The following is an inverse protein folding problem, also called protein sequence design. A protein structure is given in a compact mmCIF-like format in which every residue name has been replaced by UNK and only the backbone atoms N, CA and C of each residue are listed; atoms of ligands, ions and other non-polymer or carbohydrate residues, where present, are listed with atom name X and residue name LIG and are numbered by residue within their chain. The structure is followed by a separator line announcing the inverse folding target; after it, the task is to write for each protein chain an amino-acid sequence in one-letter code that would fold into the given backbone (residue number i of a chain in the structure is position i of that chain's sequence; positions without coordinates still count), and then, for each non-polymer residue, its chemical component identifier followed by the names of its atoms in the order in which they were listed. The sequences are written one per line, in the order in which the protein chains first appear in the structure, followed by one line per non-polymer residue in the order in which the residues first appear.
data_IF_381493559704
#
_entry.id   IF_381493559704
#
_cell.length_a   1.000
_cell.length_b   1.000
_cell.length_c   1.000
_cell.angle_alpha   90.00
_cell.angle_beta   90.00
_cell.angle_gamma   90.00
#
_symmetry.space_group_name_H-M   'P 1'
#
loop_
_entity.id
_entity.type
_entity.pdbx_description
1 polymer ?
#
# COMPACT_ATOMS: atom_id res chain seq x y z
N UNK A 1 5.15 -7.74 -13.70
CA UNK A 1 4.17 -7.75 -14.05
C UNK A 1 2.76 -7.44 -12.84
N UNK A 2 2.21 -6.40 -12.93
CA UNK A 2 1.32 -5.49 -11.91
C UNK A 2 0.03 -6.61 -11.27
N UNK A 3 -0.18 -7.16 -9.81
CA UNK A 3 -1.15 -7.32 -9.60
C UNK A 3 -2.50 -7.12 -10.38
N UNK A 4 -3.29 -8.02 -10.01
CA UNK A 4 -4.89 -7.64 -10.73
C UNK A 4 -5.40 -6.25 -9.92
N UNK A 5 -6.09 -5.29 -10.45
CA UNK A 5 -6.73 -4.16 -9.73
C UNK A 5 -6.76 -3.05 -10.81
N UNK A 6 -7.49 -2.20 -10.26
CA UNK A 6 -7.56 -1.02 -11.36
C UNK A 6 -6.26 -0.26 -11.31
N UNK A 7 -5.73 0.17 -12.61
CA UNK A 7 -4.57 0.92 -12.78
C UNK A 7 -3.42 -0.45 -13.97
N UNK A 8 -2.54 -0.10 -13.45
CA UNK A 8 -1.76 0.48 -12.35
C UNK A 8 -0.91 2.06 -12.72
N UNK A 9 -1.06 2.25 -11.43
CA UNK A 9 -0.49 3.86 -11.36
C UNK A 9 0.65 4.09 -10.51
N UNK A 10 1.12 4.68 -10.93
CA UNK A 10 2.30 5.96 -10.29
C UNK A 10 2.11 6.72 -9.89
N UNK A 11 2.88 7.02 -8.70
CA UNK A 11 2.35 8.61 -7.24
C UNK A 11 4.17 8.65 -7.06
N UNK A 12 4.73 9.79 -7.03
CA UNK A 12 5.65 10.31 -6.27
C UNK A 12 4.91 11.28 -4.57
N UNK A 13 5.96 10.72 -3.72
CA UNK A 13 5.64 11.47 -2.25
C UNK A 13 6.79 11.34 -1.65
N UNK A 14 6.36 10.86 -0.30
CA UNK A 14 7.16 10.94 0.89
C UNK A 14 6.69 9.52 1.97
N UNK A 15 7.49 9.05 2.15
CA UNK A 15 7.12 8.06 3.14
C UNK A 15 6.90 8.86 4.40
N UNK A 16 5.70 8.65 5.15
CA UNK A 16 5.20 9.11 5.70
C UNK A 16 5.74 8.50 7.24
N UNK A 17 4.86 7.44 7.00
CA UNK A 17 4.98 6.39 8.49
C UNK A 17 4.95 4.90 7.54
N UNK A 18 5.43 3.72 8.72
CA UNK A 18 5.33 2.34 8.53
C UNK A 18 4.64 1.99 9.43
N UNK A 19 3.84 1.31 8.93
CA UNK A 19 2.57 0.75 9.93
C UNK A 19 3.28 -0.56 10.20
N UNK A 20 1.99 -1.46 10.64
CA UNK A 20 1.59 -2.67 11.15
C UNK A 20 2.14 -3.64 10.00
N UNK A 21 2.45 -4.89 10.30
CA UNK A 21 3.12 -5.71 9.39
C UNK A 21 2.06 -7.26 10.07
N UNK A 22 1.30 -7.71 9.15
CA UNK A 22 0.91 -8.42 9.59
C UNK A 22 0.86 -10.33 8.66
N UNK A 23 1.10 -11.20 9.38
CA UNK A 23 0.81 -12.40 8.36
C UNK A 23 -0.62 -13.32 8.45
N UNK A 24 -0.78 -13.36 6.64
CA UNK A 24 -2.05 -13.73 6.85
C UNK A 24 -2.22 -15.19 6.54
N UNK A 25 -3.45 -15.56 7.06
CA UNK A 25 -3.81 -16.80 6.80
C UNK A 25 -2.71 -17.76 5.64
N UNK A 26 -3.18 -17.02 4.72
CA UNK A 26 -2.19 -18.06 3.40
C UNK A 26 -0.36 -17.87 3.57
N UNK A 27 -0.17 -16.95 4.80
CA UNK A 27 0.87 -16.82 5.32
C UNK A 27 2.17 -16.12 4.02
N UNK A 28 1.35 -14.80 3.75
CA UNK A 28 1.79 -13.82 3.30
C UNK A 28 1.96 -13.00 4.13
N UNK A 29 2.89 -11.76 4.03
CA UNK A 29 2.91 -10.59 4.95
C UNK A 29 2.64 -9.69 4.23
N UNK A 30 1.72 -8.72 4.62
CA UNK A 30 1.05 -7.70 4.94
C UNK A 30 1.47 -6.45 5.54
N UNK A 31 1.91 -5.84 4.70
CA UNK A 31 2.92 -4.37 5.23
C UNK A 31 2.30 -3.34 4.80
N UNK A 32 1.54 -2.48 6.04
CA UNK A 32 0.89 -1.02 5.98
C UNK A 32 2.56 -0.02 5.97
N UNK A 33 1.59 0.69 5.16
CA UNK A 33 2.34 2.30 4.94
C UNK A 33 2.04 3.30 4.97
N UNK A 34 2.32 4.55 4.92
CA UNK A 34 1.73 5.96 4.86
C UNK A 34 2.62 6.49 3.82
N UNK A 35 1.79 6.81 2.22
CA UNK A 35 2.48 8.05 1.57
C UNK A 35 2.28 9.55 2.05
N UNK A 36 2.68 10.98 2.04
CA UNK A 36 1.95 11.80 2.16
C UNK A 36 2.17 12.65 0.37
N UNK A 37 1.06 12.89 0.18
CA UNK A 37 1.60 13.15 -1.02
C UNK A 37 0.63 15.11 -1.09
N UNK A 38 0.97 16.02 -1.30
CA UNK A 38 0.99 17.30 -0.73
C UNK A 38 0.58 17.13 0.83
N UNK A 39 -0.51 17.73 1.04
CA UNK A 39 -1.06 17.35 2.33
C UNK A 39 -1.82 16.44 2.83
N UNK A 40 -2.03 15.33 1.75
CA UNK A 40 -2.90 13.93 1.90
C UNK A 40 -2.16 13.08 2.22
N UNK A 41 -2.69 12.38 3.02
CA UNK A 41 -2.20 10.94 3.52
C UNK A 41 -2.94 9.45 2.77
N UNK A 42 -2.16 9.21 2.20
CA UNK A 42 -2.53 7.42 1.50
C UNK A 42 -1.70 6.82 2.42
N UNK A 43 -3.08 5.67 2.84
CA UNK A 43 -2.72 4.79 3.47
C UNK A 43 -2.85 3.58 2.07
N UNK A 44 -1.14 2.54 2.25
CA UNK A 44 -1.01 1.56 0.71
C UNK A 44 -1.04 0.48 1.45
N UNK A 45 -0.79 -0.91 1.00
CA UNK A 45 -0.71 -2.07 1.61
C UNK A 45 1.04 -2.58 0.44
N UNK A 46 1.56 -3.50 0.94
CA UNK A 46 2.15 -4.13 0.21
C UNK A 46 2.77 -5.24 0.75
N UNK A 47 3.00 -6.53 -0.07
CA UNK A 47 3.08 -8.02 0.57
C UNK A 47 4.56 -8.43 0.12
N UNK A 48 4.68 -9.20 0.80
CA UNK A 48 6.26 -10.19 0.90
C UNK A 48 7.23 -9.29 0.68
N UNK A 49 7.91 -9.57 -0.42
CA UNK A 49 9.12 -8.67 -1.01
C UNK A 49 9.10 -7.25 -1.15
N UNK A 50 7.77 -6.53 -1.14
CA UNK A 50 7.71 -5.49 -1.81
C UNK A 50 7.62 -4.80 -0.16
N UNK A 51 7.03 -5.57 0.45
CA UNK A 51 6.65 -5.04 2.18
C UNK A 51 8.19 -5.08 2.38
N UNK A 52 8.87 -5.98 2.56
CA UNK A 52 10.35 -5.74 3.37
C UNK A 52 10.77 -4.63 2.57
N UNK A 53 11.06 -4.63 1.16
CA UNK A 53 11.36 -2.88 0.47
C UNK A 53 10.87 -1.50 1.25
N UNK A 54 10.03 -1.64 1.62
CA UNK A 54 9.40 -0.47 2.56
C UNK A 54 9.97 -0.18 3.86
N UNK A 55 10.22 -1.68 4.51
CA UNK A 55 10.67 -1.26 5.91
C UNK A 55 12.31 -0.89 5.78
N UNK A 56 12.61 -1.01 4.26
CA UNK A 56 14.37 -0.83 4.72
C UNK A 56 14.46 0.92 4.45
N UNK A 57 13.26 1.51 4.17
CA UNK A 57 13.32 3.07 3.46
C UNK A 57 13.10 3.89 4.43
N UNK A 58 13.81 4.91 5.28
CA UNK A 58 13.54 5.58 6.45
C UNK A 58 12.38 6.77 5.90
N UNK A 59 11.63 6.76 7.15
CA UNK A 59 10.34 7.79 7.16
C UNK A 59 11.47 9.27 6.82
N UNK A 60 10.33 9.70 6.00
CA UNK A 60 10.84 10.64 5.92
C UNK A 60 11.39 10.27 4.02
N UNK A 61 11.56 9.93 3.35
CA UNK A 61 12.48 9.60 2.15
C UNK A 61 11.13 10.22 1.35
N UNK A 62 11.34 10.11 -0.05
CA UNK A 62 11.22 11.07 -0.97
C UNK A 62 11.21 9.52 -1.74
N UNK A 63 9.85 9.38 -2.01
CA UNK A 63 9.48 7.93 -3.34
C UNK A 63 8.78 7.73 -4.35
N UNK A 64 9.03 7.04 -5.21
CA UNK A 64 7.98 6.59 -6.10
C UNK A 64 7.32 5.21 -6.13
N UNK A 65 6.06 5.37 -6.58
CA UNK A 65 5.63 4.01 -5.79
C UNK A 65 4.35 3.58 -7.13
N UNK A 66 4.67 2.48 -7.45
CA UNK A 66 3.40 1.76 -8.51
C UNK A 66 2.44 1.08 -7.54
N UNK A 67 1.24 1.18 -7.56
CA UNK A 67 0.02 0.42 -7.69
C UNK A 67 -0.68 0.22 -7.98
N UNK A 68 -1.91 -0.89 -7.34
CA UNK A 68 -3.17 -0.96 -8.14
C UNK A 68 -4.59 -0.74 -6.91
N UNK A 69 -5.16 -0.34 -7.39
CA UNK A 69 -6.26 -0.04 -6.62
C UNK A 69 -7.37 -1.11 -6.98
N UNK A 70 -7.44 -1.86 -5.16
CA UNK A 70 -8.97 -2.75 -5.45
C UNK A 70 -9.54 -2.44 -4.60
N UNK A 71 -11.23 -2.96 -5.10
CA UNK A 71 -12.28 -2.73 -4.38
C UNK A 71 -12.99 -3.78 -4.07
N UNK A 72 -13.88 -3.90 -3.25
CA UNK A 72 -14.98 -5.55 -2.95
C UNK A 72 -16.19 -4.41 -1.91
N UNK A 73 -17.01 -5.63 -2.23
CA UNK A 73 -18.11 -5.60 -1.16
C UNK A 73 -17.96 -6.36 -0.38
N UNK A 74 -17.94 -5.85 1.02
CA UNK A 74 -18.00 -6.73 1.89
C UNK A 74 -19.30 -7.18 2.71
N UNK A 75 -19.76 -8.33 3.19
CA UNK A 75 -21.01 -8.13 3.96
C UNK A 75 -20.55 -8.70 5.40
N UNK A 76 -21.09 -7.51 5.98
CA UNK A 76 -20.38 -8.27 7.52
C UNK A 76 -21.99 -8.55 8.10
N UNK A 77 -21.61 -9.81 9.44
CA UNK A 77 -22.41 -9.99 10.20
C UNK A 77 -23.39 -9.25 10.47
N UNK A 78 -24.80 -9.09 10.28
CA UNK A 78 -26.10 -8.36 11.14
C UNK A 78 -25.80 -6.69 10.37
N UNK A 79 -24.96 -6.39 9.64
CA UNK A 79 -25.07 -4.85 8.85
C UNK A 79 -25.14 -5.13 7.76
N UNK A 80 -25.31 -3.95 7.38
CA UNK A 80 -25.39 -3.42 5.31
C UNK A 80 -24.01 -3.39 4.57
N UNK A 81 -24.32 -4.53 3.67
CA UNK A 81 -22.65 -4.19 2.80
C UNK A 81 -21.68 -3.09 3.07
N UNK A 82 -20.69 -2.94 2.92
CA UNK A 82 -19.95 -2.10 3.06
C UNK A 82 -19.15 -2.23 1.65
N UNK A 83 -18.52 -1.11 0.61
CA UNK A 83 -17.32 -1.14 -0.46
C UNK A 83 -15.97 -0.72 0.44
N UNK A 84 -15.17 -1.81 0.09
CA UNK A 84 -13.92 -1.23 0.78
C UNK A 84 -13.02 -1.14 -0.29
N UNK A 85 -11.76 -0.38 0.27
CA UNK A 85 -11.06 -0.13 -1.04
C UNK A 85 -9.24 0.30 -0.56
N UNK A 86 -8.28 -0.47 -1.59
CA UNK A 86 -6.94 -0.77 -0.93
C UNK A 86 -6.43 -0.36 -1.82
N UNK A 87 -5.26 0.57 -2.09
CA UNK A 87 -3.99 0.83 -2.69
C UNK A 87 -3.13 -0.02 -2.29
N UNK A 88 -2.80 -1.28 -3.36
CA UNK A 88 -1.73 -2.39 -2.73
C UNK A 88 -0.05 -1.92 -4.03
N UNK A 89 0.55 -1.26 -3.22
CA UNK A 89 2.05 -1.13 -4.00
C UNK A 89 2.39 -2.30 -4.70
N UNK A 90 3.15 -2.64 -5.64
CA UNK A 90 4.02 -3.09 -5.84
C UNK A 90 5.38 -3.16 -6.37
N UNK A 91 5.52 -2.12 -6.64
CA UNK A 91 6.80 -1.12 -6.66
C UNK A 91 7.08 0.12 -6.02
N UNK A 92 7.90 -0.24 -4.84
CA UNK A 92 8.72 1.08 -4.19
C UNK A 92 10.05 1.18 -4.21
N UNK A 93 10.80 2.58 -4.63
CA UNK A 93 11.39 2.95 -4.75
C UNK A 93 12.15 4.81 -4.37
N UNK A 94 12.99 4.31 -3.40
CA UNK A 94 13.30 6.04 -3.02
C UNK A 94 13.76 6.86 -4.44
N UNK A 95 13.70 7.93 -4.14
CA UNK A 95 13.94 8.97 -5.14
C UNK A 95 15.20 9.71 -5.23
N UNK A 96 15.79 9.78 -6.44
CA UNK A 96 16.98 10.73 -6.01
C UNK A 96 16.66 11.83 -6.51
N UNK A 97 17.18 12.65 -5.86
CA UNK A 97 17.40 14.35 -6.37
C UNK A 97 18.04 15.22 -7.37
#
# INVERSE_FOLDING_TARGET
MPPSGVGPYTLQGTLYEIGERIRLSNNQLRQYFVVQVETDLLLMEAYDEVGEAVQKIPPGTAIRVAFVIRGWRWYPPEREARYLLRLTAFCIEPTSL
#
